data_IF_600419789029
#
_entry.id   IF_600419789029
#
_cell.length_a   1.000
_cell.length_b   1.000
_cell.length_c   1.000
_cell.angle_alpha   90.00
_cell.angle_beta   90.00
_cell.angle_gamma   90.00
#
_symmetry.space_group_name_H-M   'P 1'
#
loop_
_entity.id
_entity.type
_entity.pdbx_description
1 polymer ?
#
# COMPACT_ATOMS: atom_id res chain seq x y z
N UNK A 1 13.77 20.95 -7.94
CA UNK A 1 13.56 19.87 -7.77
C UNK A 1 12.23 19.19 -7.17
N UNK A 2 11.92 17.98 -8.39
CA UNK A 2 10.80 17.08 -8.33
C UNK A 2 10.13 16.76 -7.18
N UNK A 3 11.39 16.35 -6.01
CA UNK A 3 10.87 15.95 -4.70
C UNK A 3 9.47 16.96 -4.10
N UNK A 4 10.21 17.89 -4.05
CA UNK A 4 9.70 19.17 -3.49
C UNK A 4 7.93 19.30 -4.14
N UNK A 5 7.86 19.00 -5.75
CA UNK A 5 6.62 19.27 -5.98
C UNK A 5 5.91 18.38 -5.96
N UNK A 6 6.38 16.67 -5.37
CA UNK A 6 5.19 15.67 -5.68
C UNK A 6 5.07 15.71 -4.09
N UNK A 7 6.34 16.29 -3.15
CA UNK A 7 5.83 16.46 -1.47
C UNK A 7 4.39 17.04 -1.38
N UNK A 8 4.38 18.38 -1.55
CA UNK A 8 3.49 19.28 -1.45
C UNK A 8 2.08 18.52 -2.46
N UNK A 9 2.23 18.19 -3.23
CA UNK A 9 0.78 17.08 -3.83
C UNK A 9 0.15 16.39 -2.90
N UNK A 10 1.50 15.30 -2.48
CA UNK A 10 0.86 14.29 -1.44
C UNK A 10 0.61 14.59 -0.03
N UNK A 11 0.95 15.69 0.49
CA UNK A 11 0.48 16.01 1.65
C UNK A 11 -0.57 16.64 1.66
N UNK A 12 -1.00 17.52 0.54
CA UNK A 12 -2.42 17.98 0.31
C UNK A 12 -3.74 17.19 0.05
N UNK A 13 -3.54 15.69 -0.05
CA UNK A 13 -4.41 14.83 -0.46
C UNK A 13 -4.08 13.30 0.82
N UNK A 14 -3.20 13.47 1.34
CA UNK A 14 -3.59 12.28 2.35
C UNK A 14 -4.48 12.21 3.34
N UNK A 15 -4.97 11.24 3.54
CA UNK A 15 -5.85 10.43 4.17
C UNK A 15 -5.61 10.16 5.62
N UNK A 16 -6.15 10.42 6.32
CA UNK A 16 -5.86 10.20 7.72
C UNK A 16 -7.16 9.11 7.94
N UNK A 17 -6.07 7.27 8.51
CA UNK A 17 -6.78 6.31 9.25
C UNK A 17 -7.99 6.09 10.11
N UNK A 18 -8.00 7.46 11.20
CA UNK A 18 -8.76 7.35 12.07
C UNK A 18 -10.09 8.58 11.90
N UNK A 19 -9.67 9.22 10.94
CA UNK A 19 -10.77 10.48 10.34
C UNK A 19 -11.54 9.98 9.59
N UNK A 20 -10.87 9.86 8.10
CA UNK A 20 -11.18 9.34 6.69
C UNK A 20 -12.13 8.11 6.58
N UNK A 21 -11.80 6.88 7.54
CA UNK A 21 -12.26 5.86 7.08
C UNK A 21 -13.66 5.73 8.49
N UNK A 22 -14.85 5.27 7.81
CA UNK A 22 -16.28 5.47 8.50
C UNK A 22 -16.63 4.05 9.57
N UNK A 23 -14.95 3.69 9.86
CA UNK A 23 -15.39 2.21 10.93
C UNK A 23 -16.56 1.82 12.11
N UNK A 24 -17.48 3.44 12.21
CA UNK A 24 -18.95 2.96 12.47
C UNK A 24 -19.58 2.40 12.11
N UNK A 25 -19.47 2.00 10.40
CA UNK A 25 -20.57 1.78 9.77
C UNK A 25 -20.06 -0.03 9.25
N UNK A 26 -19.26 -0.16 9.89
CA UNK A 26 -19.16 -1.65 9.64
C UNK A 26 -20.49 -2.41 9.80
N UNK A 27 -20.77 -3.33 8.41
CA UNK A 27 -21.83 -4.80 8.84
C UNK A 27 -21.21 -5.85 8.33
N UNK A 28 -20.53 -6.90 9.25
CA UNK A 28 -20.23 -8.08 9.36
C UNK A 28 -21.16 -8.91 8.65
N UNK A 29 -22.49 -8.90 8.08
CA UNK A 29 -23.42 -9.96 6.97
C UNK A 29 -22.69 -9.39 5.85
N UNK A 30 -22.38 -8.34 5.55
CA UNK A 30 -21.72 -8.13 4.17
C UNK A 30 -20.14 -8.57 4.11
N UNK A 31 -19.54 -9.35 5.07
CA UNK A 31 -18.05 -10.04 4.41
C UNK A 31 -18.03 -11.27 4.74
N UNK A 32 -17.72 -12.00 3.68
CA UNK A 32 -17.40 -13.17 3.88
C UNK A 32 -16.04 -13.51 4.67
N UNK A 33 -15.74 -14.54 4.45
CA UNK A 33 -14.55 -15.32 5.18
C UNK A 33 -13.25 -15.15 4.29
N UNK A 34 -14.05 -15.56 3.20
CA UNK A 34 -12.95 -15.42 1.48
C UNK A 34 -12.18 -14.24 1.16
N UNK A 35 -13.21 -13.02 1.66
CA UNK A 35 -13.07 -11.64 1.47
C UNK A 35 -11.95 -11.15 2.43
N UNK A 36 -12.30 -11.93 4.14
CA UNK A 36 -10.87 -11.96 5.02
C UNK A 36 -9.95 -12.18 4.84
N UNK A 37 -10.15 -13.28 4.24
CA UNK A 37 -8.80 -13.65 4.17
C UNK A 37 -8.31 -12.99 2.74
N UNK A 38 -8.98 -12.43 1.48
CA UNK A 38 -7.91 -11.76 0.84
C UNK A 38 -7.46 -10.47 1.62
N UNK A 39 -8.49 -10.00 2.22
CA UNK A 39 -7.64 -8.73 2.95
C UNK A 39 -6.62 -9.04 4.10
N UNK A 40 -6.32 -9.87 4.57
CA UNK A 40 -5.45 -10.67 5.00
C UNK A 40 -3.93 -10.71 4.00
N UNK A 41 -4.64 -11.50 3.00
CA UNK A 41 -3.19 -11.48 1.73
C UNK A 41 -2.66 -10.37 1.13
N UNK A 42 -3.61 -9.22 1.13
CA UNK A 42 -3.19 -7.92 0.67
C UNK A 42 -2.48 -7.44 1.82
N UNK A 43 -2.87 -7.14 3.02
CA UNK A 43 -1.92 -6.26 4.63
C UNK A 43 -0.57 -7.38 4.29
N UNK A 44 -0.47 -8.68 4.05
CA UNK A 44 0.88 -9.54 3.71
C UNK A 44 1.65 -8.61 2.45
N UNK A 45 0.65 -8.53 1.58
CA UNK A 45 1.70 -8.17 0.68
C UNK A 45 2.25 -6.57 0.52
N UNK A 46 1.08 -5.56 1.61
CA UNK A 46 1.95 -4.42 1.81
C UNK A 46 2.74 -4.00 2.51
N UNK A 47 3.38 -5.35 3.44
CA UNK A 47 4.09 -5.40 4.15
C UNK A 47 4.92 -5.54 3.51
N UNK A 48 5.51 -6.19 2.16
CA UNK A 48 6.78 -6.20 1.61
C UNK A 48 7.30 -4.88 1.18
N UNK A 49 6.86 -3.72 1.36
CA UNK A 49 7.48 -2.43 1.15
C UNK A 49 8.36 -2.42 2.15
N UNK A 50 8.81 -3.07 2.55
CA UNK A 50 10.57 -2.94 3.42
C UNK A 50 11.41 -3.69 2.79
N UNK A 51 11.53 -4.43 2.33
CA UNK A 51 12.24 -5.11 1.30
C UNK A 51 12.58 -4.68 -0.14
N UNK A 52 11.29 -3.99 -0.31
CA UNK A 52 11.62 -3.32 -1.66
C UNK A 52 12.18 -2.14 -1.56
N UNK A 53 11.67 -1.10 -0.46
CA UNK A 53 12.06 0.23 0.15
C UNK A 53 14.04 -0.04 -0.47
N UNK A 54 14.57 -1.09 0.59
CA UNK A 54 16.17 -1.23 0.68
C UNK A 54 16.59 -1.71 -0.58
N UNK A 55 15.57 -2.41 -1.14
CA UNK A 55 16.20 -2.67 -3.18
C UNK A 55 16.20 -1.14 -3.53
N UNK A 56 15.16 -0.38 -3.42
CA UNK A 56 15.22 1.11 -4.57
C UNK A 56 15.82 2.12 -4.14
N UNK A 57 16.13 1.60 -2.97
CA UNK A 57 17.34 2.80 -2.27
C UNK A 57 19.16 2.63 -2.39
N UNK A 58 19.02 1.33 -2.17
CA UNK A 58 19.89 0.78 -3.20
C UNK A 58 20.50 1.11 -4.40
N UNK A 59 19.83 0.76 -5.53
CA UNK A 59 20.24 0.69 -6.89
C UNK A 59 19.83 2.24 -7.30
N UNK A 60 19.26 2.74 -6.42
CA UNK A 60 19.02 3.90 -7.02
C UNK A 60 19.78 5.46 -5.98
N UNK A 61 20.74 4.81 -5.37
CA UNK A 61 21.88 5.44 -4.08
C UNK A 61 22.02 7.00 -4.64
N UNK A 62 22.42 7.33 -6.39
CA UNK A 62 23.15 8.14 -6.48
C UNK A 62 21.84 9.61 -6.64
N UNK A 63 20.52 8.89 -6.46
CA UNK A 63 19.33 9.92 -6.66
C UNK A 63 18.98 10.56 -5.47
N UNK A 64 18.97 11.47 -4.97
CA UNK A 64 18.57 12.19 -3.64
C UNK A 64 17.09 12.46 -3.87
N UNK A 65 16.98 13.43 -4.72
CA UNK A 65 15.17 13.06 -5.75
C UNK A 65 14.48 11.89 -5.00
N UNK A 66 14.94 10.89 -5.85
CA UNK A 66 14.32 9.87 -5.47
C UNK A 66 14.08 9.16 -4.13
N UNK A 67 15.58 9.21 -3.60
CA UNK A 67 15.42 8.36 -1.95
C UNK A 67 14.47 9.40 -1.29
N UNK A 68 14.35 10.73 -1.51
CA UNK A 68 13.59 11.51 -0.76
C UNK A 68 12.10 10.88 -0.94
N UNK A 69 11.57 11.03 -1.99
CA UNK A 69 10.10 10.46 -2.82
C UNK A 69 9.95 9.03 -1.60
N UNK A 70 10.99 8.14 -1.52
CA UNK A 70 10.72 6.49 -0.96
C UNK A 70 10.46 7.11 0.12
N UNK A 71 10.89 8.10 0.75
CA UNK A 71 10.85 8.18 2.59
C UNK A 71 9.14 8.59 2.85
N UNK A 72 8.79 9.35 1.67
CA UNK A 72 7.03 9.72 1.31
C UNK A 72 6.11 8.07 1.17
N UNK A 73 6.39 7.59 0.03
CA UNK A 73 6.24 6.00 -0.45
C UNK A 73 6.04 4.91 0.88
N UNK A 74 7.45 4.91 1.07
CA UNK A 74 7.81 4.19 1.97
C UNK A 74 6.53 4.12 3.32
N UNK A 75 6.14 5.43 3.84
CA UNK A 75 5.57 6.05 4.92
C UNK A 75 4.02 5.06 4.56
N UNK A 76 3.43 5.70 3.29
CA UNK A 76 1.82 5.34 2.89
C UNK A 76 1.61 4.06 2.78
N UNK A 77 2.81 2.93 1.90
CA UNK A 77 2.95 1.61 2.15
C UNK A 77 2.51 0.93 3.13
N UNK A 78 3.06 1.31 4.27
CA UNK A 78 3.24 1.04 5.76
C UNK A 78 1.81 1.01 6.25
N UNK A 79 1.31 2.58 6.14
CA UNK A 79 -0.08 2.73 6.16
C UNK A 79 -0.87 1.82 5.71
N UNK A 80 -1.18 1.44 4.46
CA UNK A 80 -1.64 0.57 3.63
C UNK A 80 -1.88 -0.35 4.67
N UNK A 81 -0.82 -1.84 4.60
CA UNK A 81 -0.76 -2.43 5.80
C UNK A 81 -1.30 -2.00 6.87
N UNK A 82 -0.82 -1.16 7.95
CA UNK A 82 -1.53 -1.09 8.93
C UNK A 82 -2.82 -0.81 8.94
N UNK A 83 -3.31 -0.40 8.24
CA UNK A 83 -4.67 0.23 8.41
C UNK A 83 -5.80 -0.80 7.87
N UNK A 84 -5.25 -2.15 7.12
CA UNK A 84 -5.65 -3.38 6.79
C UNK A 84 -5.65 -4.42 8.03
N UNK A 85 -4.55 -4.34 8.50
CA UNK A 85 -4.55 -5.17 9.90
C UNK A 85 -5.29 -4.40 10.79
N UNK A 86 -5.42 -2.83 10.72
CA UNK A 86 -6.33 -2.77 12.10
C UNK A 86 -8.24 -3.00 11.70
N UNK A 87 -8.23 -3.40 10.35
CA UNK A 87 -9.62 -3.27 10.05
C UNK A 87 -10.01 -4.97 10.27
N UNK A 88 -9.21 -5.90 10.20
CA UNK A 88 -9.01 -7.21 10.62
C UNK A 88 -9.11 -7.45 12.06
N UNK A 89 -8.04 -6.84 12.70
CA UNK A 89 -8.24 -6.49 14.37
C UNK A 89 -9.65 -6.17 14.86
N UNK A 90 -9.77 -5.39 13.93
CA UNK A 90 -11.44 -4.96 14.62
C UNK A 90 -12.57 -5.91 14.81
N UNK A 91 -12.61 -6.29 13.02
CA UNK A 91 -13.79 -7.07 12.73
C UNK A 91 -13.42 -8.69 12.51
N UNK A 92 -12.45 -8.72 12.19
CA UNK A 92 -12.00 -10.63 11.89
C UNK A 92 -10.56 -10.79 12.62
N UNK A 93 -10.91 -10.70 13.70
CA UNK A 93 -9.47 -10.94 14.67
C UNK A 93 -8.83 -12.15 14.35
N UNK A 94 -9.53 -13.64 13.56
CA UNK A 94 -9.57 -15.02 13.09
C UNK A 94 -8.27 -14.76 12.10
N UNK A 95 -8.84 -13.65 11.36
CA UNK A 95 -7.54 -13.55 9.89
C UNK A 95 -6.28 -12.80 10.38
N UNK A 96 -5.97 -12.56 11.35
CA UNK A 96 -4.84 -11.19 11.45
C UNK A 96 -3.84 -12.20 10.75
N UNK A 97 -2.89 -11.06 10.18
CA UNK A 97 -1.33 -11.55 9.76
C UNK A 97 -0.70 -12.06 11.28
N UNK A 98 -0.36 -13.44 11.10
CA UNK A 98 0.91 -13.83 12.37
C UNK A 98 2.49 -13.33 12.15
N UNK A 99 3.29 -12.93 13.32
CA UNK A 99 4.51 -12.69 13.17
C UNK A 99 5.31 -13.56 11.64
N UNK A 100 4.83 -14.65 11.61
CA UNK A 100 5.55 -15.42 10.87
C UNK A 100 5.74 -15.54 9.34
N UNK A 101 4.11 -15.27 9.27
CA UNK A 101 3.72 -14.52 7.93
C UNK A 101 4.27 -13.07 7.23
N UNK A 102 3.85 -11.90 8.39
CA UNK A 102 4.99 -10.94 8.14
C UNK A 102 6.34 -10.91 7.67
N UNK A 103 7.06 -12.27 8.55
CA UNK A 103 8.54 -12.20 8.42
C UNK A 103 8.94 -12.65 7.10
N UNK A 104 7.73 -13.80 6.54
CA UNK A 104 7.88 -14.52 5.04
C UNK A 104 7.93 -13.58 4.21
N UNK A 105 7.68 -12.56 4.03
CA UNK A 105 7.54 -11.30 3.28
C UNK A 105 9.13 -10.54 3.33
N UNK A 106 10.02 -10.85 4.07
CA UNK A 106 11.31 -9.99 4.36
C UNK A 106 12.16 -10.57 3.33
N UNK A 107 12.25 -10.58 2.23
CA UNK A 107 13.42 -11.37 1.32
C UNK A 107 13.99 -10.50 0.63
N UNK A 108 15.67 -10.45 0.80
CA UNK A 108 16.26 -10.11 -0.11
C UNK A 108 16.01 -10.11 -1.43
N UNK A 109 15.89 -8.68 -2.43
CA UNK A 109 16.07 -8.26 -3.71
C UNK A 109 17.37 -8.36 -4.14
N UNK A 110 17.59 -9.26 -5.20
CA UNK A 110 19.06 -9.19 -6.04
C UNK A 110 19.00 -7.47 -6.18
N UNK A 111 19.97 -7.27 -6.64
CA UNK A 111 20.96 -5.87 -7.15
C UNK A 111 20.42 -6.18 -8.69
N UNK A 112 18.93 -5.13 -9.22
CA UNK A 112 19.25 -4.88 -10.87
C UNK A 112 20.14 -3.24 -11.55
N UNK A 113 20.04 -2.87 -12.56
CA UNK A 113 20.49 -1.68 -12.74
C UNK A 113 19.21 -0.56 -12.60
N UNK A 114 19.40 0.78 -12.38
CA UNK A 114 18.27 1.74 -11.79
C UNK A 114 17.20 1.28 -12.88
N UNK A 115 17.09 1.51 -13.83
CA UNK A 115 15.86 1.54 -14.67
C UNK A 115 15.26 0.62 -14.62
N UNK A 116 15.41 -0.82 -14.47
CA UNK A 116 15.03 -1.92 -14.12
C UNK A 116 14.20 -1.78 -12.98
N UNK A 117 14.77 -1.78 -11.96
CA UNK A 117 14.22 -1.38 -10.78
C UNK A 117 12.96 -0.43 -10.59
N UNK A 118 13.30 0.65 -11.36
CA UNK A 118 12.10 1.84 -11.24
C UNK A 118 11.22 1.19 -12.63
N UNK A 119 11.32 0.49 -13.51
CA UNK A 119 10.01 0.08 -13.98
C UNK A 119 9.38 -1.13 -13.77
N UNK A 120 9.99 -1.78 -12.71
CA UNK A 120 9.42 -2.95 -11.56
C UNK A 120 8.46 -2.53 -11.02
N UNK A 121 9.11 -1.17 -10.24
CA UNK A 121 8.41 -0.42 -9.44
C UNK A 121 6.93 0.05 -10.01
N UNK A 122 7.07 1.25 -11.01
CA UNK A 122 5.87 1.45 -11.58
C UNK A 122 5.11 0.69 -12.02
N UNK A 123 5.36 -0.54 -12.54
CA UNK A 123 4.26 -1.51 -13.33
C UNK A 123 3.76 -2.11 -12.07
N UNK A 124 4.32 -2.00 -10.96
CA UNK A 124 3.80 -2.82 -9.54
C UNK A 124 2.55 -1.91 -9.10
N UNK A 125 2.98 -0.41 -8.96
CA UNK A 125 1.90 0.50 -8.35
C UNK A 125 0.84 0.27 -9.52
N UNK A 126 0.58 0.55 -11.00
CA UNK A 126 -0.35 0.35 -11.83
C UNK A 126 -1.22 -0.94 -11.68
N UNK A 127 -0.45 -1.86 -11.24
CA UNK A 127 -1.16 -3.51 -11.17
C UNK A 127 -2.06 -3.08 -9.68
N UNK A 128 -1.22 -2.53 -8.56
CA UNK A 128 -2.10 -2.58 -7.18
C UNK A 128 -3.03 -1.44 -6.98
N UNK A 129 -2.80 -0.38 -8.32
CA UNK A 129 -4.33 0.41 -8.23
C UNK A 129 -5.30 0.01 -8.90
N UNK A 130 -5.27 -1.05 -9.94
CA UNK A 130 -6.26 -2.05 -10.55
C UNK A 130 -7.04 -2.71 -9.66
N UNK A 131 -5.84 -3.86 -9.24
CA UNK A 131 -6.26 -4.37 -8.16
C UNK A 131 -7.25 -3.83 -6.74
N UNK A 132 -7.40 -2.86 -6.41
CA UNK A 132 -7.66 -2.10 -5.02
C UNK A 132 -9.02 -1.74 -5.76
N UNK A 133 -9.20 -1.29 -7.01
CA UNK A 133 -10.55 -0.81 -7.51
C UNK A 133 -10.99 -2.34 -7.60
N UNK A 134 -10.81 -3.10 -8.30
CA UNK A 134 -11.58 -3.93 -8.17
C UNK A 134 -11.81 -4.61 -7.28
N UNK A 135 -10.74 -4.75 -5.98
CA UNK A 135 -10.84 -5.01 -4.40
C UNK A 135 -12.44 -4.35 -3.87
N UNK A 136 -12.15 -2.56 -4.09
CA UNK A 136 -13.33 -2.11 -3.81
C UNK A 136 -14.59 -2.27 -4.63
N UNK A 137 -14.62 -2.90 -5.21
CA UNK A 137 -16.04 -2.81 -6.51
C UNK A 137 -16.75 -4.66 -5.88
N UNK A 138 -15.65 -5.31 -5.60
CA UNK A 138 -16.23 -6.24 -5.01
C UNK A 138 -16.88 -6.67 -4.17
N UNK A 139 -16.55 -5.68 -2.80
CA UNK A 139 -16.70 -5.51 -1.20
C UNK A 139 -18.24 -5.06 -1.36
N UNK A 140 -18.96 -5.16 -0.71
CA UNK A 140 -20.34 -4.53 -0.54
C UNK A 140 -20.40 -4.14 1.06
N UNK A 141 -19.43 -4.22 2.13
CA UNK A 141 -18.82 -3.47 2.92
C UNK A 141 -18.16 -2.62 3.01
N UNK A 142 -19.00 -1.41 3.78
CA UNK A 142 -18.44 -0.29 3.40
C UNK A 142 -17.27 0.39 3.57
N UNK A 143 -16.75 -0.09 4.78
CA UNK A 143 -15.19 0.32 5.63
C UNK A 143 -14.61 -0.26 4.36
N UNK A 144 -14.70 -1.40 4.09
CA UNK A 144 -13.28 -2.30 3.41
C UNK A 144 -13.45 -1.53 2.00
N UNK A 145 -13.97 -1.21 1.67
CA UNK A 145 -14.81 -0.50 0.16
C UNK A 145 -13.91 0.83 0.54
N UNK A 146 -14.61 1.57 1.38
CA UNK A 146 -13.74 2.53 1.23
C UNK A 146 -12.15 2.92 1.35
N UNK A 147 -11.68 1.73 2.36
CA UNK A 147 -10.24 1.53 2.38
C UNK A 147 -9.82 1.25 1.02
N UNK A 148 -9.97 0.15 0.02
CA UNK A 148 -9.41 -0.28 -0.87
C UNK A 148 -9.58 0.74 -1.87
N UNK A 149 -10.39 1.82 -1.56
CA UNK A 149 -10.69 2.76 -2.56
C UNK A 149 -9.40 3.62 -2.08
N UNK A 150 -9.40 4.30 -1.38
CA UNK A 150 -8.32 5.11 -0.88
C UNK A 150 -6.89 4.70 -1.10
N UNK A 151 -6.55 2.99 -0.76
CA UNK A 151 -5.28 2.63 -1.37
C UNK A 151 -4.85 2.84 -3.00
N UNK A 152 -6.41 2.41 -3.84
CA UNK A 152 -6.18 2.41 -4.92
C UNK A 152 -5.94 3.94 -5.21
N UNK A 153 -6.20 4.84 -5.00
CA UNK A 153 -5.71 6.33 -4.78
C UNK A 153 -4.32 7.08 -4.65
N UNK A 154 -3.93 6.44 -3.63
CA UNK A 154 -2.42 6.36 -3.45
C UNK A 154 -1.59 5.96 -4.31
N UNK A 155 -1.83 4.36 -4.67
CA UNK A 155 -1.01 3.59 -6.20
C UNK A 155 -1.36 4.44 -7.26
N UNK A 156 -2.28 5.31 -7.33
CA UNK A 156 -2.25 6.23 -8.67
C UNK A 156 -1.59 7.17 -8.60
N UNK A 157 -1.28 7.68 -7.57
CA UNK A 157 -0.63 8.66 -7.45
C UNK A 157 0.92 8.23 -7.06
N UNK A 158 0.98 7.11 -6.80
CA UNK A 158 2.75 6.54 -6.83
C UNK A 158 2.78 6.52 -8.25
N UNK A 159 2.20 6.00 -8.99
CA UNK A 159 2.47 5.22 -10.28
C UNK A 159 2.80 6.49 -10.86
N UNK A 160 2.09 7.68 -10.54
CA UNK A 160 2.27 9.25 -11.10
C UNK A 160 3.63 9.98 -11.10
N UNK A 161 4.73 9.88 -10.51
CA UNK A 161 5.56 10.02 -9.91
C UNK A 161 6.57 10.08 -11.16
N UNK A 162 6.47 8.49 -11.69
CA UNK A 162 7.26 7.88 -12.99
C UNK A 162 6.81 8.37 -13.95
N UNK A 163 5.86 9.34 -14.42
CA UNK A 163 5.47 9.97 -15.46
C UNK A 163 6.10 11.32 -15.80
N UNK A 164 6.74 11.84 -14.81
CA UNK A 164 7.28 13.27 -14.75
C UNK A 164 8.86 13.25 -14.83
#
# INVERSE_FOLDING_TARGET
MLYHEVFKQLESVRWNMQDDIPWHTFDGELLSDEQALTIKMNAITEWAALPATEMFLRDNANDSDFSAFMSIWFYEEQKHALTLIEYLKKFKPDFLPTEEELHAVRFKFDSAPPLETLMLHFCGEIRLNHWYRCASDWHDEPVIKKIYSLLSQDEARHGGVYLR
#
